data_IF_248131336214
#
_entry.id   IF_248131336214
#
_cell.length_a   1.000
_cell.length_b   1.000
_cell.length_c   1.000
_cell.angle_alpha   90.00
_cell.angle_beta   90.00
_cell.angle_gamma   90.00
#
_symmetry.space_group_name_H-M   'P 1'
#
loop_
_entity.id
_entity.type
_entity.pdbx_description
1 polymer ?
#
# COMPACT_ATOMS: atom_id res chain seq x y z
N UNK A 1 -8.79 26.60 18.54
CA UNK A 1 -9.02 25.60 18.23
C UNK A 1 -7.85 24.70 17.87
N UNK A 2 -7.73 23.68 18.22
CA UNK A 2 -5.99 22.70 17.58
C UNK A 2 -6.34 22.43 16.67
N UNK A 3 -5.70 22.58 15.64
CA UNK A 3 -6.13 21.94 13.71
C UNK A 3 -6.01 20.87 13.88
N UNK A 4 -5.75 19.89 12.80
CA UNK A 4 -5.68 18.74 12.27
C UNK A 4 -4.64 18.60 10.62
N UNK A 5 -3.45 17.93 11.04
CA UNK A 5 -1.97 18.26 10.25
C UNK A 5 -2.88 16.57 9.38
N UNK A 6 -2.80 16.38 8.07
CA UNK A 6 -2.97 15.50 7.07
C UNK A 6 -1.68 15.52 5.56
N UNK A 7 -1.40 14.36 5.38
CA UNK A 7 -0.06 14.38 4.90
C UNK A 7 -1.11 14.01 3.38
N UNK A 8 -0.27 15.12 2.50
CA UNK A 8 -0.86 14.80 1.29
C UNK A 8 0.57 14.98 -0.42
N UNK A 9 0.43 14.20 -0.33
CA UNK A 9 1.44 13.20 -1.10
C UNK A 9 1.32 14.30 -2.61
N UNK A 10 0.07 13.80 -3.62
CA UNK A 10 -0.01 14.07 -4.80
C UNK A 10 -1.36 15.26 -4.88
N UNK A 11 -1.45 15.75 -5.86
CA UNK A 11 -2.77 16.93 -6.31
C UNK A 11 -4.12 15.69 -5.67
N UNK A 12 -3.75 14.07 -6.47
CA UNK A 12 -5.15 13.26 -5.80
C UNK A 12 -5.52 13.34 -4.56
N UNK A 13 -4.65 13.34 -3.17
CA UNK A 13 -5.00 13.14 -2.23
C UNK A 13 -4.95 14.38 -1.74
N UNK A 14 -4.30 15.85 -2.24
CA UNK A 14 -4.90 17.18 -1.99
C UNK A 14 -6.20 17.39 -2.37
N UNK A 15 -6.75 17.06 -3.51
CA UNK A 15 -8.40 17.19 -3.34
C UNK A 15 -9.58 16.26 -2.48
N UNK A 16 -8.71 15.01 -2.18
CA UNK A 16 -9.38 14.51 -1.12
C UNK A 16 -9.74 15.11 0.23
N UNK A 17 -8.30 15.62 0.43
CA UNK A 17 -8.49 16.22 1.95
C UNK A 17 -8.86 17.19 1.81
N UNK A 18 -9.03 18.28 0.74
CA UNK A 18 -9.53 19.70 0.50
C UNK A 18 -11.27 19.25 1.17
N UNK A 19 -11.75 18.27 0.32
CA UNK A 19 -13.07 17.77 0.93
C UNK A 19 -13.25 17.69 2.31
N UNK A 20 -12.38 16.48 2.34
CA UNK A 20 -12.26 16.15 3.87
C UNK A 20 -11.96 17.08 5.11
N UNK A 21 -11.56 18.57 4.77
CA UNK A 21 -11.43 19.55 5.53
C UNK A 21 -12.67 20.38 5.79
N UNK A 22 -13.44 20.27 4.82
CA UNK A 22 -14.64 20.96 4.98
C UNK A 22 -15.25 20.41 5.91
N UNK A 23 -15.60 18.82 5.50
CA UNK A 23 -15.97 18.19 6.24
C UNK A 23 -15.96 18.04 7.86
N UNK A 24 -14.57 18.39 7.93
CA UNK A 24 -13.78 18.08 9.55
C UNK A 24 -14.72 19.65 10.28
N UNK A 25 -14.27 20.21 9.32
CA UNK A 25 -14.62 22.15 10.05
C UNK A 25 -15.98 22.03 10.05
N UNK A 26 -16.85 21.89 9.16
CA UNK A 26 -18.38 21.59 9.68
C UNK A 26 -18.67 20.63 10.68
N UNK A 27 -18.02 19.60 11.34
CA UNK A 27 -18.81 18.29 12.31
C UNK A 27 -17.92 18.85 13.55
N UNK A 28 -16.95 19.35 13.59
CA UNK A 28 -15.50 19.47 14.94
C UNK A 28 -15.52 20.92 15.02
N UNK A 29 -15.91 21.87 14.05
CA UNK A 29 -14.93 23.37 13.67
C UNK A 29 -13.68 23.49 13.96
N UNK A 30 -12.35 22.11 13.81
CA UNK A 30 -11.23 22.54 13.52
C UNK A 30 -10.84 22.36 12.17
N UNK A 31 -9.79 23.66 11.71
CA UNK A 31 -8.92 24.00 11.04
C UNK A 31 -8.05 22.87 10.15
N UNK A 32 -7.82 22.78 9.21
CA UNK A 32 -6.83 21.96 8.84
C UNK A 32 -5.56 22.22 8.29
N UNK A 33 -4.30 21.56 8.26
CA UNK A 33 -3.13 21.84 7.48
C UNK A 33 -2.61 20.91 6.59
N UNK A 34 -1.79 21.17 5.20
CA UNK A 34 -1.95 19.84 4.75
C UNK A 34 -0.46 19.32 4.31
N UNK A 35 0.18 18.55 5.13
CA UNK A 35 1.68 18.43 4.95
C UNK A 35 2.01 17.96 3.18
N UNK A 36 2.22 18.71 2.80
CA UNK A 36 2.72 18.60 1.05
C UNK A 36 4.01 17.93 0.81
N UNK A 37 3.79 16.89 0.37
CA UNK A 37 4.98 15.98 0.10
C UNK A 37 5.83 16.00 -1.33
N UNK A 38 5.12 16.22 -2.64
CA UNK A 38 5.49 16.95 -3.89
C UNK A 38 5.34 18.03 -4.39
N UNK A 39 5.32 18.79 -4.83
CA UNK A 39 5.28 20.05 -5.89
C UNK A 39 3.60 19.89 -6.47
N UNK A 40 2.52 18.93 -7.03
CA UNK A 40 1.46 19.02 -7.50
C UNK A 40 0.34 19.41 -5.87
N UNK A 41 1.06 18.60 -4.93
CA UNK A 41 0.60 18.91 -3.54
C UNK A 41 0.24 20.46 -3.33
N UNK A 42 1.04 20.83 -3.26
CA UNK A 42 2.04 22.25 -2.70
C UNK A 42 1.03 23.13 -3.91
N UNK A 43 0.81 23.21 -5.29
CA UNK A 43 0.64 23.69 -6.29
C UNK A 43 -0.57 23.92 -5.85
N UNK A 44 -1.79 22.53 -6.08
CA UNK A 44 -3.32 22.83 -5.54
C UNK A 44 -3.42 23.67 -4.20
N UNK A 45 -2.76 23.40 -2.83
CA UNK A 45 -3.00 23.77 -2.00
C UNK A 45 -2.78 25.65 -1.79
N UNK A 46 -1.48 26.11 -2.86
CA UNK A 46 -1.71 27.68 -3.33
C UNK A 46 -2.94 27.79 -4.32
N UNK A 47 -3.24 27.03 -5.15
CA UNK A 47 -4.60 27.27 -6.18
C UNK A 47 -5.68 27.68 -5.52
N UNK A 48 -6.06 27.29 -4.37
CA UNK A 48 -6.98 27.07 -3.66
C UNK A 48 -7.09 27.54 -2.10
N UNK A 49 -5.92 28.68 -2.00
CA UNK A 49 -6.09 29.11 -0.87
C UNK A 49 -6.08 28.72 0.34
N UNK A 50 -5.53 27.15 0.59
CA UNK A 50 -5.55 26.30 1.58
C UNK A 50 -4.30 26.20 2.39
N UNK A 51 -4.78 26.05 3.65
CA UNK A 51 -2.92 26.22 4.68
C UNK A 51 -2.18 25.16 4.71
N UNK A 52 -1.14 25.32 4.57
CA UNK A 52 -0.16 24.06 3.75
C UNK A 52 1.24 24.47 4.61
N UNK A 53 1.82 23.04 4.83
CA UNK A 53 2.92 23.22 4.99
C UNK A 53 4.04 22.06 3.77
N UNK A 54 5.10 22.82 3.54
CA UNK A 54 5.45 22.42 2.14
C UNK A 54 7.15 21.59 3.16
N UNK A 55 6.48 20.17 3.60
CA UNK A 55 7.00 19.36 4.18
C UNK A 55 8.80 19.38 4.18
N UNK A 56 9.09 18.62 2.84
CA UNK A 56 10.38 18.32 2.35
C UNK A 56 10.98 20.03 2.27
N UNK A 57 10.37 21.03 1.89
CA UNK A 57 11.31 22.03 1.87
C UNK A 57 11.41 22.50 3.05
N UNK A 58 10.59 22.91 4.00
CA UNK A 58 11.45 23.13 5.49
C UNK A 58 11.66 22.31 6.36
N UNK A 59 11.60 21.06 6.19
CA UNK A 59 12.78 20.17 7.00
C UNK A 59 14.26 20.73 5.71
N UNK A 60 14.39 20.80 4.52
CA UNK A 60 15.98 21.36 4.16
C UNK A 60 16.06 22.64 4.39
N UNK A 61 15.49 23.89 5.02
CA UNK A 61 15.65 24.84 5.74
C UNK A 61 16.57 25.07 6.95
N UNK A 62 16.74 23.66 7.42
CA UNK A 62 17.33 23.76 9.20
C UNK A 62 18.41 22.93 8.61
N UNK A 63 19.32 23.31 9.70
CA UNK A 63 21.28 22.93 9.67
C UNK A 63 20.34 21.70 10.88
N UNK A 64 20.96 20.49 10.27
CA UNK A 64 20.61 19.66 11.33
C UNK A 64 21.90 19.91 12.15
N UNK A 65 21.96 19.41 13.70
CA UNK A 65 22.90 18.75 14.85
C UNK A 65 23.53 17.62 13.92
N UNK A 66 25.06 17.80 13.74
CA UNK A 66 25.75 16.45 12.92
C UNK A 66 25.99 15.28 13.80
N UNK A 67 25.48 15.21 15.22
CA UNK A 67 25.54 14.43 16.39
C UNK A 67 23.95 13.85 16.67
N UNK A 68 22.81 13.48 15.92
CA UNK A 68 22.00 12.99 16.60
C UNK A 68 21.80 11.58 15.66
N UNK A 69 21.41 10.35 16.86
CA UNK A 69 22.04 9.22 16.31
C UNK A 69 20.34 8.75 15.83
N UNK A 70 20.59 8.40 14.91
CA UNK A 70 18.79 7.78 14.29
C UNK A 70 18.77 6.27 14.38
N UNK A 71 17.90 5.72 15.13
CA UNK A 71 17.79 4.29 14.92
C UNK A 71 17.80 3.88 13.37
N UNK A 72 18.05 2.73 13.40
CA UNK A 72 18.26 2.25 11.63
C UNK A 72 16.93 1.94 10.98
N UNK A 73 15.73 1.60 11.78
CA UNK A 73 14.29 1.14 11.39
C UNK A 73 13.46 2.53 10.88
N UNK A 74 13.76 3.74 11.59
CA UNK A 74 13.41 5.10 10.66
C UNK A 74 13.68 4.74 9.10
N UNK A 75 14.59 4.69 8.56
CA UNK A 75 15.32 5.20 7.58
C UNK A 75 15.43 3.92 6.66
N UNK A 76 15.56 2.29 7.50
CA UNK A 76 15.78 1.01 6.55
C UNK A 76 14.79 1.13 4.95
N UNK A 77 13.91 1.12 5.00
CA UNK A 77 12.59 1.04 3.69
C UNK A 77 13.83 1.95 2.67
N UNK A 78 13.87 3.33 2.81
CA UNK A 78 14.85 4.15 1.86
C UNK A 78 16.25 3.43 1.58
N UNK A 79 17.25 2.93 2.87
CA UNK A 79 17.86 2.13 2.47
C UNK A 79 18.06 1.11 1.51
N UNK A 80 17.00 -0.27 1.45
CA UNK A 80 16.51 -1.29 1.15
C UNK A 80 16.63 -0.74 -0.45
N UNK A 81 15.87 0.39 -0.66
CA UNK A 81 15.55 1.16 -2.12
C UNK A 81 16.72 1.22 -2.50
N UNK A 82 17.94 2.11 -2.22
CA UNK A 82 18.70 2.27 -2.65
C UNK A 82 20.37 2.23 -1.58
N UNK A 83 20.47 0.83 -1.16
CA UNK A 83 21.88 1.47 -0.35
C UNK A 83 22.85 2.24 -0.82
N UNK A 84 23.61 2.58 -1.69
CA UNK A 84 24.53 3.56 -2.29
C UNK A 84 24.17 4.78 -1.81
N UNK A 85 22.85 4.69 -1.30
CA UNK A 85 22.25 6.21 -0.80
C UNK A 85 22.49 6.31 0.97
N UNK A 86 22.45 5.34 1.14
CA UNK A 86 22.44 5.28 2.97
C UNK A 86 22.99 6.59 3.32
N UNK A 87 24.27 7.05 3.47
CA UNK A 87 24.91 8.40 3.65
C UNK A 87 23.63 9.40 3.70
N UNK A 88 22.98 9.71 2.47
CA UNK A 88 21.85 10.94 2.20
C UNK A 88 20.58 10.43 3.26
N UNK A 89 19.93 9.16 3.29
CA UNK A 89 18.91 8.66 3.93
C UNK A 89 19.16 9.03 5.64
N UNK A 90 21.00 8.69 5.99
CA UNK A 90 20.95 9.18 7.54
C UNK A 90 20.86 10.83 7.86
N UNK A 91 21.71 11.14 6.69
CA UNK A 91 21.40 12.43 6.70
C UNK A 91 20.23 13.54 6.78
N UNK A 92 19.34 12.84 5.86
CA UNK A 92 17.63 13.67 5.74
C UNK A 92 16.85 13.26 6.59
N UNK A 93 17.37 11.95 7.33
CA UNK A 93 16.61 11.76 8.40
C UNK A 93 17.07 12.40 10.01
N UNK A 94 18.23 12.72 9.90
CA UNK A 94 18.38 13.52 11.09
C UNK A 94 17.44 14.95 10.71
N UNK A 95 17.48 15.75 9.92
CA UNK A 95 16.43 16.74 9.76
C UNK A 95 15.29 16.76 9.64
N UNK A 96 14.92 15.64 9.39
CA UNK A 96 13.58 14.91 9.73
C UNK A 96 13.14 15.21 11.43
N UNK A 97 14.29 14.22 11.62
CA UNK A 97 14.48 14.46 13.14
C UNK A 97 14.08 15.72 13.80
N UNK A 98 15.19 16.52 13.79
CA UNK A 98 15.49 17.79 14.35
C UNK A 98 14.12 18.60 14.18
N UNK A 99 13.48 18.77 12.50
CA UNK A 99 12.81 19.37 12.45
C UNK A 99 11.35 19.28 13.25
N UNK A 100 11.17 17.73 13.42
CA UNK A 100 10.02 17.46 14.26
C UNK A 100 10.41 17.82 15.75
N UNK A 101 11.48 17.42 16.26
CA UNK A 101 12.05 17.77 17.59
C UNK A 101 11.69 19.25 18.06
N UNK A 102 12.09 20.19 17.13
CA UNK A 102 12.42 21.60 17.85
C UNK A 102 11.22 22.59 17.06
N UNK A 103 11.18 22.23 15.71
CA UNK A 103 10.59 23.15 14.89
C UNK A 103 8.89 23.10 14.12
N UNK A 104 8.66 21.42 14.30
CA UNK A 104 7.46 21.52 13.93
C UNK A 104 6.41 22.13 15.00
N UNK A 105 5.49 22.75 14.78
CA UNK A 105 4.17 22.95 15.76
C UNK A 105 3.40 22.11 16.45
N UNK A 106 4.06 20.95 17.21
CA UNK A 106 2.63 19.75 17.47
C UNK A 106 2.01 21.05 18.77
N UNK A 107 2.16 21.65 18.88
CA UNK A 107 1.31 22.36 20.20
C UNK A 107 -0.19 22.67 19.58
N UNK A 108 0.28 23.12 17.58
CA UNK A 108 -1.09 23.77 17.29
C UNK A 108 -2.09 22.63 17.00
N UNK A 109 -1.40 21.32 16.59
CA UNK A 109 -2.38 20.10 16.96
C UNK A 109 -3.30 19.42 17.70
N UNK A 110 -4.15 18.93 17.47
CA UNK A 110 -4.92 18.20 18.00
C UNK A 110 -4.78 16.83 17.38
N UNK A 111 -4.69 16.36 16.35
CA UNK A 111 -4.39 15.00 15.49
C UNK A 111 -3.25 15.45 14.54
N UNK A 112 -2.14 14.31 13.93
CA UNK A 112 -1.39 14.43 12.91
C UNK A 112 -1.85 12.51 11.94
N UNK A 113 -2.10 12.92 10.46
CA UNK A 113 -2.69 12.22 10.00
C UNK A 113 -1.48 11.64 8.49
N UNK A 114 -1.12 10.51 9.04
CA UNK A 114 0.21 10.57 7.94
C UNK A 114 -0.01 9.73 6.63
N UNK A 115 0.89 9.17 5.35
CA UNK A 115 0.31 8.26 4.31
C UNK A 115 1.59 7.58 4.80
N UNK A 116 0.97 6.45 5.19
CA UNK A 116 1.76 4.87 5.28
C UNK A 116 2.24 5.33 6.36
N UNK A 117 3.37 4.19 7.36
CA UNK A 117 4.07 4.35 8.58
C UNK A 117 6.17 3.85 7.98
N UNK A 118 6.11 3.57 7.25
CA UNK A 118 7.68 3.04 7.06
C UNK A 118 8.68 3.80 6.63
N UNK A 119 7.57 4.82 5.68
CA UNK A 119 8.68 5.91 4.80
C UNK A 119 9.33 7.07 6.23
N UNK A 120 10.86 6.98 6.09
CA UNK A 120 11.13 8.53 7.06
C UNK A 120 10.85 9.20 7.76
N UNK A 121 9.79 9.88 6.81
CA UNK A 121 9.05 11.27 6.83
C UNK A 121 7.71 10.87 8.10
N UNK A 122 7.03 9.57 7.74
CA UNK A 122 6.14 9.11 8.42
C UNK A 122 6.49 8.39 9.57
N UNK A 123 7.33 7.63 9.64
CA UNK A 123 8.15 6.95 10.37
C UNK A 123 8.48 7.56 11.75
N UNK A 124 9.38 8.81 11.50
CA UNK A 124 10.01 9.43 11.86
C UNK A 124 8.76 10.56 12.98
N UNK A 125 8.12 11.13 12.18
CA UNK A 125 6.78 12.20 12.49
C UNK A 125 5.83 11.56 13.48
N UNK A 126 5.53 10.17 13.09
CA UNK A 126 4.89 9.16 13.90
C UNK A 126 4.96 8.84 15.18
N UNK A 127 7.09 8.77 15.39
CA UNK A 127 7.53 8.66 16.77
C UNK A 127 7.21 10.25 17.52
N UNK A 128 7.54 11.17 17.16
CA UNK A 128 7.03 12.76 17.34
C UNK A 128 5.91 12.83 18.09
N UNK A 129 5.01 12.55 17.31
CA UNK A 129 3.81 12.49 17.43
C UNK A 129 3.39 12.14 19.09
N UNK A 130 3.76 10.73 19.11
CA UNK A 130 3.37 10.18 20.65
C UNK A 130 4.36 10.91 21.43
N UNK A 131 5.34 10.90 21.35
CA UNK A 131 6.36 11.79 22.63
C UNK A 131 5.68 12.99 22.86
N UNK A 132 4.84 13.63 21.88
CA UNK A 132 4.66 15.19 21.83
C UNK A 132 3.01 14.73 22.45
N UNK A 133 2.49 14.10 22.76
CA UNK A 133 1.02 13.26 23.33
C UNK A 133 0.03 13.66 22.06
N UNK A 134 0.49 14.09 20.61
CA UNK A 134 -0.85 14.34 19.46
C UNK A 134 -1.06 13.18 19.28
N UNK A 135 -2.48 12.63 18.79
CA UNK A 135 -3.22 11.77 18.13
C UNK A 135 -2.45 11.93 16.90
N UNK A 136 -2.04 10.66 16.42
CA UNK A 136 -1.33 10.28 15.37
C UNK A 136 -2.34 9.12 14.71
N UNK A 137 -2.67 8.86 13.44
CA UNK A 137 -3.52 7.99 12.68
C UNK A 137 -2.60 8.08 11.48
N UNK A 138 -2.47 6.81 10.73
CA UNK A 138 -2.25 5.86 9.71
C UNK A 138 -3.14 5.74 8.45
N UNK A 139 -3.09 6.10 7.11
CA UNK A 139 -3.85 6.02 6.29
C UNK A 139 -3.17 5.26 4.89
N UNK A 140 -3.77 4.52 4.35
CA UNK A 140 -3.52 4.00 2.58
C UNK A 140 -4.86 3.47 2.29
N UNK A 141 -4.95 3.48 0.52
CA UNK A 141 -6.26 2.80 -0.01
C UNK A 141 -6.21 1.40 0.59
N UNK A 142 -7.34 1.21 0.95
CA UNK A 142 -7.85 -0.29 1.39
C UNK A 142 -8.11 -0.96 -0.18
N UNK A 143 -8.26 -2.13 0.17
CA UNK A 143 -9.27 -3.14 -0.93
C UNK A 143 -10.52 -2.55 -1.17
N UNK A 144 -11.28 -3.31 -2.04
CA UNK A 144 -12.65 -2.60 -2.33
C UNK A 144 -12.93 -1.06 -2.70
N UNK A 145 -11.99 -0.59 -3.20
CA UNK A 145 -11.93 1.18 -3.53
C UNK A 145 -12.21 1.77 -1.82
N UNK A 146 -11.59 1.49 -1.17
CA UNK A 146 -11.81 2.43 0.38
C UNK A 146 -10.45 2.74 0.79
N UNK A 147 -10.58 3.47 1.76
CA UNK A 147 -9.39 3.91 2.92
C UNK A 147 -9.20 3.02 4.11
N UNK A 148 -8.18 2.88 4.11
CA UNK A 148 -7.97 2.29 5.88
C UNK A 148 -7.39 3.29 6.49
N UNK A 149 -7.70 3.73 7.73
CA UNK A 149 -7.11 4.38 8.62
C UNK A 149 -6.85 3.68 9.98
N UNK A 150 -5.64 3.93 11.34
CA UNK A 150 -5.63 3.30 11.49
C UNK A 150 -4.37 3.94 12.39
N UNK A 151 -4.52 4.17 13.80
CA UNK A 151 -3.56 4.66 15.07
C UNK A 151 -2.22 4.41 15.43
N UNK A 152 -2.07 2.84 15.14
CA UNK A 152 -1.05 1.65 15.24
C UNK A 152 -0.23 2.06 14.18
N UNK A 153 -0.44 1.72 12.83
CA UNK A 153 -0.11 1.71 11.74
C UNK A 153 -0.90 1.19 10.09
N UNK A 154 -0.27 1.02 9.45
CA UNK A 154 -0.79 0.61 7.81
C UNK A 154 -0.59 -1.31 7.84
N UNK A 155 -1.03 -1.45 6.82
CA UNK A 155 -0.88 -3.02 6.59
C UNK A 155 -0.36 -3.74 7.83
N UNK A 156 -0.01 -5.10 7.94
CA UNK A 156 0.98 -5.76 8.56
C UNK A 156 0.83 -4.94 10.03
N UNK A 157 0.88 -3.93 10.39
CA UNK A 157 1.47 -2.84 11.35
C UNK A 157 -0.10 -2.15 12.01
N UNK A 158 -1.40 -2.81 11.20
CA UNK A 158 -2.41 -2.33 11.76
C UNK A 158 -2.89 -2.96 13.87
N UNK A 159 -3.66 -2.62 14.02
CA UNK A 159 -4.57 -3.11 14.91
C UNK A 159 -5.25 -4.52 15.03
N UNK A 160 -5.71 -4.25 13.96
CA UNK A 160 -6.52 -5.93 13.68
C UNK A 160 -5.37 -7.04 13.64
N UNK A 161 -3.95 -6.28 13.13
CA UNK A 161 -3.17 -7.52 13.04
C UNK A 161 -3.29 -8.70 14.13
N UNK A 162 -3.49 -8.73 15.11
CA UNK A 162 -3.13 -9.48 16.40
C UNK A 162 -4.68 -9.10 16.64
N UNK A 163 -5.84 -9.30 16.73
CA UNK A 163 -7.33 -9.57 17.04
C UNK A 163 -7.53 -10.59 16.84
N UNK A 164 -8.34 -11.29 17.98
CA UNK A 164 -9.16 -12.95 17.37
C UNK A 164 -9.42 -12.68 17.17
N UNK A 165 -10.73 -13.89 16.05
CA UNK A 165 -12.02 -13.94 16.13
C UNK A 165 -12.78 -13.87 16.96
N UNK A 166 -12.60 -14.13 18.07
CA UNK A 166 -13.35 -14.30 19.15
C UNK A 166 -13.73 -12.80 19.76
N UNK A 167 -12.68 -12.06 19.28
CA UNK A 167 -12.48 -10.68 20.18
C UNK A 167 -13.37 -9.68 19.17
N UNK A 168 -13.30 -10.51 17.72
CA UNK A 168 -14.49 -9.59 16.51
C UNK A 168 -15.41 -10.12 17.24
N UNK A 169 -15.49 -11.14 17.04
CA UNK A 169 -17.44 -11.72 17.51
C UNK A 169 -17.89 -10.73 18.47
N UNK A 170 -17.30 -10.08 19.67
CA UNK A 170 -18.03 -9.86 20.49
C UNK A 170 -18.32 -8.50 20.59
N UNK A 171 -17.84 -7.92 19.17
CA UNK A 171 -17.08 -6.17 18.75
C UNK A 171 -18.63 -5.93 17.29
N UNK A 172 -18.89 -6.60 17.09
CA UNK A 172 -19.55 -6.75 15.78
C UNK A 172 -21.21 -7.45 16.39
N UNK A 173 -21.88 -6.63 16.25
CA UNK A 173 -23.45 -7.62 16.50
C UNK A 173 -23.82 -8.26 14.85
N UNK A 174 -24.29 -9.21 15.89
CA UNK A 174 -24.46 -10.77 14.79
C UNK A 174 -25.00 -10.12 13.64
N UNK A 175 -26.34 -9.48 13.97
CA UNK A 175 -27.42 -8.87 12.68
C UNK A 175 -26.99 -7.97 11.88
N UNK A 176 -25.45 -7.34 12.04
CA UNK A 176 -24.71 -6.27 11.24
C UNK A 176 -23.62 -6.84 10.47
N UNK A 177 -23.47 -8.16 10.59
CA UNK A 177 -22.17 -9.04 10.04
C UNK A 177 -22.26 -8.75 8.54
N UNK A 178 -23.65 -9.24 8.33
CA UNK A 178 -23.98 -9.60 6.63
C UNK A 178 -23.87 -8.35 5.96
N UNK A 179 -24.78 -7.01 6.47
CA UNK A 179 -24.97 -5.92 6.23
C UNK A 179 -23.50 -5.14 5.55
N UNK A 180 -22.69 -5.10 6.87
CA UNK A 180 -20.94 -5.00 6.87
C UNK A 180 -20.39 -5.20 5.90
N UNK A 181 -20.43 -6.76 5.63
CA UNK A 181 -19.22 -7.83 4.81
C UNK A 181 -20.18 -6.74 3.22
N UNK A 182 -21.18 -6.83 2.99
CA UNK A 182 -21.91 -6.62 1.87
C UNK A 182 -21.68 -5.34 1.15
N UNK A 183 -21.65 -4.37 2.31
CA UNK A 183 -21.33 -3.16 2.41
C UNK A 183 -20.01 -2.87 1.94
N UNK A 184 -19.02 -3.65 2.47
CA UNK A 184 -17.73 -3.37 2.14
C UNK A 184 -17.42 -3.88 0.48
N UNK A 185 -17.73 -5.11 0.12
CA UNK A 185 -17.42 -5.75 -0.46
C UNK A 185 -18.16 -5.54 -2.06
N UNK A 186 -19.22 -4.63 -2.01
CA UNK A 186 -19.47 -4.12 -2.76
C UNK A 186 -19.12 -2.61 -3.88
N UNK A 187 -18.44 -3.18 -4.56
CA UNK A 187 -17.41 -2.30 -5.64
C UNK A 187 -18.38 -0.53 -5.56
N UNK A 188 -17.85 0.29 -5.11
CA UNK A 188 -18.85 1.75 -6.08
C UNK A 188 -17.62 1.98 -6.98
N UNK A 189 -17.78 1.18 -8.64
CA UNK A 189 -17.19 1.60 -9.50
C UNK A 189 -17.40 2.72 -9.79
N UNK A 190 -16.51 3.80 -9.26
CA UNK A 190 -16.20 5.59 -9.57
C UNK A 190 -15.54 5.84 -10.66
N UNK A 191 -15.69 6.68 -11.37
CA UNK A 191 -15.03 7.14 -12.11
C UNK A 191 -13.54 8.03 -11.58
N UNK A 192 -12.64 7.25 -12.15
CA UNK A 192 -11.12 8.02 -11.38
C UNK A 192 -11.18 9.15 -12.34
N UNK A 193 -10.75 10.20 -11.26
CA UNK A 193 -10.37 11.76 -11.85
C UNK A 193 -9.70 12.33 -12.25
N UNK A 194 -8.75 11.43 -13.13
CA UNK A 194 -7.70 11.62 -14.16
C UNK A 194 -7.78 10.67 -15.36
N UNK A 195 -9.11 9.99 -15.92
CA UNK A 195 -9.01 9.14 -17.03
C UNK A 195 -9.28 10.45 -18.69
N UNK A 196 -7.94 10.11 -18.83
CA UNK A 196 -7.88 10.40 -20.65
C UNK A 196 -7.39 12.35 -20.68
N UNK A 197 -7.13 12.81 -19.53
CA UNK A 197 -6.61 14.14 -20.08
C UNK A 197 -4.91 14.36 -19.68
N UNK A 198 -5.04 14.83 -21.08
CA UNK A 198 -3.35 15.50 -21.36
C UNK A 198 -2.91 16.60 -20.36
N UNK A 199 -3.48 17.10 -20.05
CA UNK A 199 -2.99 18.03 -19.29
C UNK A 199 -2.67 17.18 -17.60
N UNK A 200 -3.24 16.33 -17.19
CA UNK A 200 -2.84 15.80 -15.96
C UNK A 200 -1.69 15.05 -15.99
N UNK A 201 -1.15 14.43 -17.25
CA UNK A 201 0.36 13.93 -17.43
C UNK A 201 1.43 15.22 -17.10
N UNK A 202 1.54 16.93 -17.86
CA UNK A 202 2.27 17.06 -17.59
C UNK A 202 2.39 18.08 -15.99
N UNK A 203 1.24 17.67 -15.55
CA UNK A 203 1.02 18.45 -13.96
C UNK A 203 2.04 16.85 -12.93
N UNK A 204 1.99 15.96 -13.74
CA UNK A 204 2.86 15.17 -12.93
C UNK A 204 4.80 14.61 -13.16
N UNK A 205 4.95 15.50 -14.00
CA UNK A 205 6.16 15.54 -14.54
C UNK A 205 7.14 16.42 -13.54
N UNK A 206 6.60 16.76 -12.58
CA UNK A 206 7.44 17.76 -11.58
C UNK A 206 7.58 16.41 -10.76
N UNK A 207 6.54 16.25 -10.05
CA UNK A 207 6.42 14.89 -9.05
C UNK A 207 7.47 13.41 -9.04
N UNK A 208 7.00 13.35 -10.90
CA UNK A 208 8.26 12.24 -11.24
C UNK A 208 9.54 12.41 -11.38
N UNK A 209 9.89 13.87 -11.52
CA UNK A 209 11.16 14.01 -11.86
C UNK A 209 11.78 14.13 -10.17
N UNK A 210 11.22 14.15 -9.27
CA UNK A 210 11.02 14.23 -8.01
C UNK A 210 11.10 12.65 -7.08
N UNK A 211 10.31 11.99 -7.53
CA UNK A 211 10.39 10.67 -7.27
C UNK A 211 11.48 9.79 -8.16
N UNK A 212 11.84 10.11 -8.94
CA UNK A 212 12.59 9.21 -9.70
C UNK A 212 13.76 9.81 -10.39
N UNK A 213 14.10 10.80 -10.16
CA UNK A 213 15.37 11.77 -10.71
C UNK A 213 16.56 11.10 -11.69
N UNK A 214 16.51 11.68 -12.21
CA UNK A 214 18.29 11.24 -13.58
C UNK A 214 19.25 11.31 -12.45
N UNK A 215 20.20 9.73 -12.21
CA UNK A 215 21.26 9.07 -11.79
C UNK A 215 22.08 10.49 -11.47
N UNK A 216 22.58 11.51 -12.54
CA UNK A 216 23.14 11.98 -11.47
C UNK A 216 22.69 13.32 -10.82
N UNK A 217 21.69 13.45 -10.87
CA UNK A 217 20.56 14.21 -9.48
C UNK A 217 20.26 13.70 -8.52
N UNK A 218 20.27 12.72 -8.25
CA UNK A 218 19.96 11.49 -7.31
C UNK A 218 20.47 12.11 -5.70
N UNK A 219 21.62 12.80 -5.86
CA UNK A 219 22.31 13.40 -4.90
C UNK A 219 22.01 14.67 -4.08
N UNK A 220 21.20 15.33 -5.15
CA UNK A 220 20.85 16.81 -4.76
C UNK A 220 19.39 17.11 -4.72
N UNK A 221 18.52 15.98 -5.28
CA UNK A 221 17.61 16.22 -4.99
C UNK A 221 16.59 15.35 -3.94
N UNK A 222 15.51 15.43 -3.49
CA UNK A 222 14.75 15.08 -2.37
C UNK A 222 14.59 13.38 -2.01
N UNK A 223 15.67 13.21 -1.66
CA UNK A 223 16.23 11.29 -1.60
C UNK A 223 14.78 10.97 -1.01
N UNK A 224 14.06 11.01 0.63
CA UNK A 224 12.85 10.70 0.82
C UNK A 224 11.91 10.68 -0.27
N UNK A 225 12.27 10.70 -1.16
CA UNK A 225 10.54 11.02 -1.99
C UNK A 225 10.87 10.25 -2.93
N UNK A 226 11.92 9.26 -3.30
CA UNK A 226 12.05 8.59 -3.85
C UNK A 226 11.64 7.10 -3.96
N UNK A 227 11.13 6.05 -4.93
CA UNK A 227 10.08 5.08 -5.49
C UNK A 227 10.86 4.26 -5.55
N UNK A 228 12.14 4.17 -5.48
CA UNK A 228 12.93 2.67 -6.05
C UNK A 228 13.15 2.51 -7.53
N UNK A 229 12.11 2.94 -8.44
CA UNK A 229 12.23 2.34 -9.50
C UNK A 229 13.28 3.37 -10.25
N UNK A 230 14.27 3.28 -11.57
CA UNK A 230 14.87 3.90 -12.13
C UNK A 230 14.82 5.07 -13.18
N UNK A 231 15.17 5.63 -12.96
CA UNK A 231 14.48 7.39 -14.14
C UNK A 231 14.11 6.75 -15.44
N UNK A 232 15.11 5.77 -16.14
CA UNK A 232 15.54 5.26 -17.47
C UNK A 232 13.96 3.89 -17.30
N UNK A 233 13.58 3.35 -16.28
CA UNK A 233 12.91 2.41 -15.83
C UNK A 233 11.29 2.93 -15.67
N UNK A 234 11.04 3.88 -15.11
CA UNK A 234 9.95 4.48 -14.79
C UNK A 234 9.62 4.84 -16.53
N UNK A 235 10.68 5.55 -17.56
CA UNK A 235 10.00 6.13 -18.91
C UNK A 235 8.91 4.83 -19.42
N UNK A 236 8.91 3.69 -19.48
CA UNK A 236 8.04 3.23 -20.55
C UNK A 236 6.81 3.30 -20.25
N UNK A 237 6.73 3.15 -18.25
CA UNK A 237 5.48 3.23 -17.44
C UNK A 237 4.83 4.66 -17.85
N UNK A 238 5.50 5.87 -17.95
CA UNK A 238 5.07 7.04 -18.16
C UNK A 238 4.53 6.85 -19.85
N UNK A 239 5.34 6.41 -20.65
CA UNK A 239 5.02 6.18 -22.44
C UNK A 239 3.61 4.93 -22.38
N UNK A 240 3.98 3.93 -21.90
CA UNK A 240 2.62 3.41 -21.57
C UNK A 240 0.79 3.66 -20.91
N UNK A 241 0.92 4.85 -20.30
CA UNK A 241 -0.03 5.73 -20.15
C UNK A 241 -0.71 6.13 -21.06
N UNK A 242 0.26 6.46 -22.25
CA UNK A 242 -0.58 7.02 -23.44
C UNK A 242 -1.27 6.11 -24.05
N UNK A 243 -2.49 6.58 -25.07
CA UNK A 243 -3.69 5.79 -25.22
C UNK A 243 -3.40 4.85 -26.17
N UNK A 244 -1.93 4.10 -26.50
CA UNK A 244 -1.40 3.73 -28.08
C UNK A 244 -1.82 2.21 -27.33
N UNK A 245 -2.44 1.53 -27.93
CA UNK A 245 -2.76 0.04 -27.54
C UNK A 245 -1.76 -0.45 -28.31
N UNK A 246 -1.27 -1.28 -27.22
CA UNK A 246 -0.61 -2.68 -27.09
C UNK A 246 -1.37 -3.90 -27.24
N UNK A 247 -1.35 -4.30 -28.55
CA UNK A 247 -1.61 -5.71 -29.22
C UNK A 247 -0.74 -6.22 -28.22
N UNK A 248 -0.63 -7.10 -26.97
CA UNK A 248 0.21 -8.28 -26.87
C UNK A 248 -0.64 -9.16 -26.88
N UNK A 249 0.26 -10.30 -27.84
CA UNK A 249 -0.05 -11.57 -28.13
C UNK A 249 -0.31 -12.29 -27.29
N UNK A 250 -1.72 -12.50 -26.47
CA UNK A 250 -2.12 -13.14 -25.90
C UNK A 250 -1.40 -14.76 -25.09
N UNK A 251 -0.86 -14.44 -24.18
CA UNK A 251 -0.46 -15.75 -23.48
C UNK A 251 -2.38 -15.75 -22.70
N UNK A 252 -3.31 -16.63 -22.75
CA UNK A 252 -4.30 -16.74 -22.18
C UNK A 252 -4.58 -18.09 -21.87
N UNK A 253 -4.54 -18.48 -20.44
CA UNK A 253 -4.69 -20.43 -20.18
C UNK A 253 -6.47 -20.57 -20.32
N UNK A 254 -6.54 -21.87 -20.90
CA UNK A 254 -8.03 -22.21 -21.08
C UNK A 254 -8.25 -23.40 -19.90
N UNK A 255 -8.73 -22.02 -18.79
CA UNK A 255 -8.92 -22.38 -17.42
C UNK A 255 -9.91 -23.81 -17.49
N UNK A 256 -10.75 -23.88 -18.37
CA UNK A 256 -11.71 -25.04 -18.48
C UNK A 256 -11.51 -26.43 -18.66
N UNK A 257 -9.87 -25.63 -19.44
CA UNK A 257 -8.97 -27.41 -19.77
C UNK A 257 -7.76 -27.54 -18.65
N UNK A 258 -7.52 -26.46 -17.90
CA UNK A 258 -6.60 -26.78 -17.35
C UNK A 258 -6.51 -27.57 -16.51
N UNK A 259 -5.57 -28.81 -15.80
CA UNK A 259 -5.60 -29.32 -14.04
C UNK A 259 -5.63 -28.69 -13.38
N UNK A 260 -5.66 -29.16 -12.32
CA UNK A 260 -5.55 -28.21 -10.92
C UNK A 260 -4.21 -27.90 -10.87
N UNK A 261 -4.16 -26.15 -10.41
CA UNK A 261 -3.36 -25.32 -10.40
C UNK A 261 -3.11 -24.69 -9.40
N UNK A 262 -2.31 -24.20 -8.83
CA UNK A 262 -1.84 -23.56 -7.82
C UNK A 262 -1.64 -21.81 -8.54
N UNK A 263 -2.14 -20.79 -8.34
CA UNK A 263 -2.25 -19.30 -8.44
C UNK A 263 -1.63 -18.14 -7.51
N UNK A 264 -0.35 -17.40 -8.35
CA UNK A 264 0.80 -16.83 -7.93
C UNK A 264 0.25 -15.44 -8.68
N UNK A 265 -0.44 -14.74 -7.59
CA UNK A 265 -0.32 -13.00 -8.22
C UNK A 265 1.08 -12.42 -7.64
N UNK A 266 1.74 -11.86 -8.27
CA UNK A 266 2.95 -10.68 -8.41
C UNK A 266 2.97 -9.70 -7.82
N UNK A 267 3.91 -8.60 -7.40
CA UNK A 267 3.70 -7.72 -6.34
C UNK A 267 4.75 -6.73 -7.24
N UNK A 268 4.84 -5.55 -7.02
CA UNK A 268 6.13 -3.98 -7.50
C UNK A 268 7.17 -4.48 -6.10
N UNK A 269 8.33 -4.91 -7.12
CA UNK A 269 9.45 -5.35 -6.04
C UNK A 269 9.96 -4.03 -5.18
N UNK A 270 9.80 -3.00 -5.45
CA UNK A 270 9.87 -1.89 -5.11
C UNK A 270 8.92 -1.22 -4.02
N UNK A 271 7.88 -1.89 -3.39
CA UNK A 271 6.36 -1.78 -2.69
C UNK A 271 7.34 -2.13 -1.34
N UNK A 272 6.56 -0.80 -0.68
CA UNK A 272 6.79 -0.92 0.91
C UNK A 272 6.67 -2.86 1.46
N UNK A 273 5.41 -3.10 0.82
CA UNK A 273 5.00 -4.33 1.55
C UNK A 273 6.04 -5.76 1.16
N UNK A 274 6.64 -5.57 0.02
CA UNK A 274 8.02 -6.35 -0.43
C UNK A 274 8.85 -5.98 0.61
N UNK A 275 9.40 -4.70 0.66
CA UNK A 275 10.74 -4.73 0.82
C UNK A 275 10.60 -4.21 2.78
N UNK A 276 9.50 -4.49 3.06
CA UNK A 276 9.75 -4.11 5.10
C UNK A 276 8.98 -4.94 5.19
N UNK A 277 7.80 -5.66 4.65
CA UNK A 277 7.34 -6.71 5.30
C UNK A 277 7.05 -8.22 4.52
N UNK A 278 8.13 -8.87 3.79
CA UNK A 278 8.16 -10.08 3.09
C UNK A 278 9.50 -10.64 3.89
N UNK A 279 9.97 -11.12 5.13
CA UNK A 279 11.59 -11.74 5.76
C UNK A 279 11.73 -12.80 5.01
N UNK A 280 11.01 -13.42 4.80
CA UNK A 280 11.44 -14.67 4.76
C UNK A 280 12.08 -15.07 3.17
N UNK A 281 11.51 -13.81 2.18
CA UNK A 281 12.54 -14.11 0.98
C UNK A 281 13.07 -12.62 0.53
N UNK A 282 14.09 -12.83 -0.17
CA UNK A 282 15.33 -11.67 -0.25
C UNK A 282 14.86 -10.79 -1.37
N UNK A 283 13.89 -11.43 -2.41
CA UNK A 283 13.44 -11.05 -3.36
C UNK A 283 11.76 -11.76 -3.89
N UNK A 284 10.99 -11.20 -5.15
CA UNK A 284 10.43 -11.77 -5.80
C UNK A 284 10.98 -13.07 -6.97
N UNK A 285 11.98 -12.97 -7.01
CA UNK A 285 13.04 -14.20 -7.73
C UNK A 285 13.19 -15.34 -6.62
N UNK A 286 13.33 -15.17 -5.81
CA UNK A 286 13.76 -16.09 -4.68
C UNK A 286 12.74 -16.58 -3.92
N UNK A 287 11.61 -15.74 -3.90
CA UNK A 287 10.41 -16.31 -3.62
C UNK A 287 9.73 -17.19 -4.23
N UNK A 288 9.31 -16.84 -5.81
CA UNK A 288 8.63 -17.81 -6.86
C UNK A 288 9.76 -18.39 -7.44
N UNK A 289 11.45 -18.94 -6.95
CA UNK A 289 11.86 -20.36 -7.43
C UNK A 289 11.37 -21.13 -6.16
N UNK A 290 11.36 -20.33 -5.28
CA UNK A 290 11.21 -21.19 -4.08
C UNK A 290 9.80 -22.08 -4.12
N UNK A 291 8.44 -21.20 -4.56
CA UNK A 291 7.70 -21.82 -4.84
C UNK A 291 7.79 -23.01 -5.82
N UNK A 292 8.17 -22.66 -7.10
CA UNK A 292 8.51 -23.69 -7.97
C UNK A 292 9.03 -25.13 -7.65
N UNK A 293 9.69 -24.89 -6.98
CA UNK A 293 10.70 -25.92 -6.60
C UNK A 293 9.21 -26.96 -4.95
N UNK A 294 8.68 -26.34 -4.73
CA UNK A 294 8.05 -26.83 -3.47
C UNK A 294 6.41 -27.04 -4.59
N UNK A 295 6.55 -26.81 -5.42
CA UNK A 295 5.43 -27.35 -6.02
C UNK A 295 4.66 -28.66 -6.28
N UNK A 296 3.74 -28.80 -5.61
CA UNK A 296 2.84 -30.13 -4.91
C UNK A 296 2.52 -31.31 -6.95
N UNK A 297 3.06 -32.91 -6.72
CA UNK A 297 2.64 -33.52 -8.17
C UNK A 297 1.43 -33.27 -8.10
N UNK A 298 1.13 -33.00 -9.86
CA UNK A 298 -0.05 -32.98 -10.83
C UNK A 298 -0.51 -31.54 -10.48
N UNK A 299 0.27 -30.46 -9.93
CA UNK A 299 -0.34 -29.25 -9.64
C UNK A 299 0.71 -28.43 -11.06
N UNK A 300 -0.13 -27.83 -11.46
CA UNK A 300 0.87 -26.62 -12.60
C UNK A 300 0.82 -25.43 -11.61
N UNK A 301 1.55 -24.29 -11.78
CA UNK A 301 1.69 -22.99 -11.68
C UNK A 301 1.19 -21.33 -12.49
N UNK A 302 0.47 -20.92 -12.24
CA UNK A 302 -0.49 -19.87 -12.94
C UNK A 302 0.04 -18.87 -12.00
N UNK A 303 1.14 -18.18 -13.10
CA UNK A 303 1.89 -16.76 -12.45
C UNK A 303 1.08 -16.02 -13.21
N UNK A 304 0.62 -14.55 -12.68
CA UNK A 304 0.28 -13.30 -13.22
C UNK A 304 1.07 -12.16 -12.51
N UNK A 305 1.38 -11.80 -13.44
CA UNK A 305 2.33 -10.42 -13.23
C UNK A 305 1.32 -9.06 -12.69
N UNK A 306 1.82 -8.05 -12.03
CA UNK A 306 1.29 -6.97 -11.66
C UNK A 306 1.12 -6.36 -13.10
N UNK A 307 -0.03 -5.31 -12.69
CA UNK A 307 -0.27 -4.67 -13.67
C UNK A 307 1.08 -3.61 -14.22
N UNK A 308 1.19 -2.52 -13.14
CA UNK A 308 2.18 -1.74 -13.11
C UNK A 308 3.94 -2.20 -13.35
N UNK A 309 4.27 -4.08 -13.45
CA UNK A 309 5.42 -4.57 -13.49
C UNK A 309 5.13 -5.59 -14.52
N UNK A 310 4.28 -5.80 -15.52
CA UNK A 310 4.05 -6.40 -16.14
C UNK A 310 5.26 -6.94 -17.40
N UNK A 311 5.99 -7.55 -17.72
CA UNK A 311 7.50 -7.38 -18.83
C UNK A 311 8.61 -7.03 -18.35
N UNK A 312 8.59 -6.78 -17.02
CA UNK A 312 9.81 -5.71 -16.15
C UNK A 312 9.97 -6.51 -15.02
N UNK A 313 9.84 -7.49 -14.75
CA UNK A 313 10.53 -8.67 -13.80
C UNK A 313 12.00 -9.23 -14.09
N UNK A 314 13.16 -9.94 -13.25
CA UNK A 314 14.00 -9.86 -13.59
C UNK A 314 14.34 -11.27 -14.79
N UNK A 315 15.09 -10.90 -15.74
CA UNK A 315 15.27 -12.05 -16.87
C UNK A 315 15.28 -13.58 -16.54
N UNK A 316 16.03 -14.08 -15.44
CA UNK A 316 16.10 -15.14 -14.15
C UNK A 316 15.29 -15.26 -14.28
N UNK A 317 13.96 -14.44 -13.84
CA UNK A 317 12.62 -15.11 -13.15
C UNK A 317 11.89 -15.63 -14.67
N UNK A 318 11.75 -14.79 -15.48
CA UNK A 318 10.85 -15.57 -16.81
C UNK A 318 11.71 -16.81 -17.61
N UNK A 319 13.55 -16.77 -17.34
CA UNK A 319 13.84 -17.74 -17.80
C UNK A 319 13.74 -19.23 -17.37
N UNK A 320 13.56 -18.92 -15.85
CA UNK A 320 12.94 -20.07 -14.63
C UNK A 320 11.59 -20.66 -15.05
N UNK A 321 10.75 -19.44 -15.46
CA UNK A 321 9.38 -19.88 -15.63
C UNK A 321 9.19 -20.89 -17.42
N UNK A 322 10.30 -20.47 -18.21
CA UNK A 322 9.99 -20.97 -19.61
C UNK A 322 10.69 -22.23 -19.38
N UNK A 323 11.76 -22.51 -18.24
CA UNK A 323 12.51 -23.79 -18.38
C UNK A 323 10.89 -24.62 -17.39
N UNK A 324 10.24 -24.56 -16.85
CA UNK A 324 9.45 -25.76 -15.93
C UNK A 324 8.08 -25.54 -16.81
N UNK A 325 7.89 -26.61 -17.05
CA UNK A 325 6.56 -27.32 -18.25
C UNK A 325 5.31 -26.80 -17.65
N UNK A 326 5.12 -27.00 -16.24
CA UNK A 326 4.33 -27.01 -15.28
C UNK A 326 3.78 -25.34 -14.54
N UNK A 327 5.17 -24.61 -15.71
CA UNK A 327 4.78 -22.89 -14.82
C UNK A 327 4.64 -22.10 -15.95
N UNK A 328 3.14 -21.50 -15.97
CA UNK A 328 2.82 -20.75 -17.04
C UNK A 328 2.48 -19.28 -16.20
N UNK A 329 2.31 -18.22 -17.34
CA UNK A 329 2.31 -16.46 -17.45
C UNK A 329 0.97 -16.70 -17.99
N UNK A 330 0.15 -16.19 -17.21
CA UNK A 330 -1.16 -15.37 -17.56
C UNK A 330 -1.53 -14.35 -17.04
N UNK A 331 -1.55 -13.11 -17.81
CA UNK A 331 -2.00 -11.86 -17.48
C UNK A 331 -2.98 -11.26 -18.41
N UNK A 332 -3.88 -11.64 -18.92
CA UNK A 332 -5.13 -12.05 -19.28
C UNK A 332 -6.39 -11.99 -19.38
N UNK A 333 -6.62 -13.39 -18.64
CA UNK A 333 -7.97 -14.13 -17.81
C UNK A 333 -7.70 -13.05 -16.60
N UNK A 334 -9.23 -12.81 -16.18
CA UNK A 334 -10.06 -11.79 -15.35
C UNK A 334 -9.43 -12.70 -14.18
N UNK A 335 -8.92 -11.62 -13.06
CA UNK A 335 -8.44 -12.41 -12.06
C UNK A 335 -9.11 -13.17 -11.53
N UNK A 336 -10.27 -12.87 -10.58
CA UNK A 336 -11.18 -13.35 -10.31
C UNK A 336 -11.54 -15.20 -10.25
N UNK A 337 -11.33 -14.79 -12.29
CA UNK A 337 -11.76 -16.35 -12.90
C UNK A 337 -10.59 -17.23 -12.46
N UNK A 338 -9.37 -16.56 -12.39
CA UNK A 338 -8.00 -17.38 -11.30
C UNK A 338 -7.97 -17.81 -10.20
N UNK A 339 -8.54 -17.07 -9.84
CA UNK A 339 -8.84 -17.00 -8.09
C UNK A 339 -10.00 -18.12 -7.89
N UNK A 340 -10.92 -18.06 -8.49
CA UNK A 340 -12.38 -19.41 -8.04
C UNK A 340 -12.15 -20.40 -8.37
N UNK A 341 -11.06 -21.10 -9.54
CA UNK A 341 -10.44 -22.53 -10.12
C UNK A 341 -9.84 -22.43 -9.94
N UNK A 342 -8.97 -21.81 -8.56
CA UNK A 342 -7.06 -22.12 -8.79
C UNK A 342 -7.40 -23.31 -7.14
N UNK A 343 -6.61 -24.16 -6.65
CA UNK A 343 -6.93 -24.99 -5.55
C UNK A 343 -6.21 -24.47 -4.41
N UNK A 344 -5.14 -23.85 -4.72
CA UNK A 344 -4.67 -22.42 -3.94
C UNK A 344 -3.93 -20.94 -4.98
N UNK A 345 -4.47 -20.33 -3.71
CA UNK A 345 -4.37 -18.67 -4.14
C UNK A 345 -2.28 -18.61 -3.40
N UNK A 346 -1.61 -17.95 -3.61
CA UNK A 346 -0.23 -17.49 -2.89
C UNK A 346 -0.08 -16.52 -3.29
N UNK A 347 0.03 -15.60 -2.07
CA UNK A 347 0.19 -14.02 -2.30
C UNK A 347 1.91 -13.77 -1.51
N UNK A 348 2.78 -13.07 -1.26
CA UNK A 348 3.24 -12.48 -0.68
C UNK A 348 2.27 -11.69 0.80
N UNK A 349 1.81 -10.95 -0.05
CA UNK A 349 1.07 -10.10 1.40
C UNK A 349 0.01 -8.95 0.27
N UNK A 350 -0.52 -9.09 -0.40
CA UNK A 350 -1.04 -8.80 -1.38
C UNK A 350 -2.38 -8.24 -0.98
N UNK A 351 -3.88 -7.48 -1.32
CA UNK A 351 -4.85 -7.35 -0.92
C UNK A 351 -5.55 -8.42 -1.47
N UNK A 352 -4.91 -9.49 -3.28
CA UNK A 352 -5.24 -10.26 -3.74
C UNK A 352 -5.96 -11.69 -3.15
N UNK A 353 -5.00 -11.55 -1.25
CA UNK A 353 -4.85 -12.77 -0.42
C UNK A 353 -6.23 -12.67 -0.15
N UNK A 354 -6.48 -11.35 0.52
CA UNK A 354 -7.77 -10.93 0.90
C UNK A 354 -9.19 -11.30 0.09
N UNK A 355 -9.30 -10.70 -0.79
CA UNK A 355 -10.01 -10.91 -2.42
C UNK A 355 -10.45 -12.29 -2.35
N UNK A 356 -9.36 -13.42 -2.34
CA UNK A 356 -9.63 -14.92 -2.50
C UNK A 356 -10.06 -15.27 -1.52
N UNK A 357 -9.69 -14.95 -0.30
CA UNK A 357 -10.51 -15.41 1.05
C UNK A 357 -11.90 -15.17 0.92
N UNK A 358 -12.15 -13.91 0.43
CA UNK A 358 -13.60 -13.42 0.35
C UNK A 358 -14.50 -14.08 -0.95
N UNK A 359 -13.88 -14.64 -1.52
CA UNK A 359 -13.80 -15.56 -2.67
C UNK A 359 -13.91 -17.11 -2.56
N UNK A 360 -14.10 -17.50 -0.89
CA UNK A 360 -13.96 -18.51 -0.72
C UNK A 360 -12.71 -19.71 -0.72
N UNK A 361 -11.47 -18.88 -2.26
CA UNK A 361 -10.49 -19.97 -2.29
C UNK A 361 -9.54 -20.15 -0.94
N UNK A 362 -8.75 -20.98 -0.96
CA UNK A 362 -7.91 -21.18 0.08
C UNK A 362 -6.43 -20.66 -0.26
N UNK A 363 -5.85 -20.01 0.39
CA UNK A 363 -4.81 -19.08 0.64
C UNK A 363 -3.55 -19.01 1.41
N UNK A 364 -2.55 -19.13 1.12
CA UNK A 364 -1.32 -18.95 1.48
C UNK A 364 -0.47 -17.84 1.62
N UNK A 365 -0.11 -16.86 2.68
CA UNK A 365 0.38 -15.90 2.81
C UNK A 365 2.34 -16.43 2.99
N UNK A 366 3.23 -15.13 2.32
CA UNK A 366 4.38 -15.65 2.59
C UNK A 366 5.03 -14.54 2.96
N UNK A 367 4.60 -13.52 3.72
CA UNK A 367 4.97 -12.33 3.96
C UNK A 367 4.39 -11.59 5.42
N UNK A 368 4.10 -10.52 5.98
CA UNK A 368 3.71 -9.85 7.08
C UNK A 368 2.09 -9.45 6.55
N UNK A 369 1.53 -9.68 6.61
CA UNK A 369 -0.06 -9.10 6.68
C UNK A 369 -0.89 -8.47 8.09
N UNK A 370 -2.14 -7.86 7.39
CA UNK A 370 -3.32 -7.94 8.76
C UNK A 370 -4.19 -8.66 8.76
N UNK A 371 -4.46 -9.75 7.73
CA UNK A 371 -5.58 -10.33 7.70
C UNK A 371 -4.80 -12.56 8.15
N UNK A 372 -4.40 -12.37 8.89
CA UNK A 372 -3.65 -13.70 9.47
C UNK A 372 -4.80 -14.43 9.60
N UNK A 373 -6.22 -13.72 10.45
CA UNK A 373 -7.05 -14.91 11.11
C UNK A 373 -7.76 -15.46 9.87
N UNK A 374 -7.75 -15.10 8.91
CA UNK A 374 -8.71 -15.88 7.77
C UNK A 374 -7.81 -16.89 6.53
N UNK A 375 -6.83 -17.06 6.62
CA UNK A 375 -5.60 -17.33 5.57
C UNK A 375 -4.65 -18.16 6.57
N UNK A 376 -4.07 -18.82 5.19
CA UNK A 376 -2.75 -19.66 5.81
C UNK A 376 -1.46 -18.78 5.52
N UNK A 377 -0.82 -18.68 7.07
CA UNK A 377 0.38 -17.98 6.60
C UNK A 377 2.04 -18.70 7.00
N UNK A 378 2.87 -18.23 5.85
CA UNK A 378 4.05 -19.11 6.47
C UNK A 378 4.84 -18.11 7.19
N UNK A 379 5.46 -19.39 8.44
CA UNK A 379 6.48 -18.60 9.30
C UNK A 379 7.70 -19.19 8.99
N UNK A 380 8.11 -20.02 8.66
CA UNK A 380 8.96 -20.61 8.02
C UNK A 380 9.64 -20.81 6.45
N UNK A 381 10.16 -20.69 5.93
CA UNK A 381 10.73 -20.98 4.54
C UNK A 381 11.06 -22.63 4.74
N UNK A 382 11.57 -23.49 5.49
CA UNK A 382 12.02 -24.67 5.22
C UNK A 382 10.58 -25.46 4.88
N UNK A 383 9.14 -25.15 5.72
CA UNK A 383 8.23 -25.59 5.93
C UNK A 383 8.00 -25.51 4.55
N UNK A 384 7.97 -24.47 3.39
CA UNK A 384 6.81 -24.02 2.61
C UNK A 384 6.51 -25.05 1.51
N UNK A 385 6.90 -26.42 1.36
CA UNK A 385 6.36 -27.40 0.38
C UNK A 385 5.40 -27.69 1.33
N UNK A 386 5.55 -28.14 3.03
CA UNK A 386 4.72 -29.20 3.48
C UNK A 386 3.13 -28.01 4.27
N UNK A 387 3.58 -26.76 4.04
CA UNK A 387 2.40 -25.73 3.78
C UNK A 387 1.58 -25.82 2.85
N UNK A 388 2.29 -25.64 1.62
CA UNK A 388 1.75 -25.41 -0.04
C UNK A 388 0.58 -26.76 0.34
N UNK A 389 0.89 -27.87 0.70
CA UNK A 389 -0.14 -28.96 0.92
C UNK A 389 -1.01 -29.03 1.52
N UNK A 390 -0.67 -28.12 2.94
CA UNK A 390 -2.17 -28.10 4.37
C UNK A 390 -3.25 -27.22 3.71
N UNK A 391 -2.15 -25.64 3.04
CA UNK A 391 -2.93 -24.75 2.72
C UNK A 391 -4.32 -25.18 2.13
N UNK A 392 -3.90 -25.74 0.23
CA UNK A 392 -4.37 -26.74 -0.37
C UNK A 392 -6.23 -26.42 0.11
N UNK A 393 -6.23 -27.49 1.53
CA UNK A 393 -7.23 -28.46 1.94
C UNK A 393 -7.25 -27.15 3.52
N UNK A 394 -6.81 -26.70 3.89
CA UNK A 394 -7.44 -25.34 5.05
C UNK A 394 -7.18 -24.21 4.04
N UNK A 395 -8.54 -24.07 4.33
CA UNK A 395 -9.52 -22.83 3.73
C UNK A 395 -10.40 -21.92 4.91
N UNK A 396 -10.49 -20.92 5.86
CA UNK A 396 -11.35 -20.07 6.31
C UNK A 396 -12.96 -20.33 6.22
N UNK A 397 -13.30 -20.35 7.35
CA UNK A 397 -14.91 -20.66 6.89
C UNK A 397 -15.80 -19.21 6.27
N UNK A 398 -16.57 -19.14 5.73
CA UNK A 398 -17.29 -17.94 5.03
C UNK A 398 -17.53 -17.21 6.14
N UNK A 399 -18.46 -17.68 7.43
CA UNK A 399 -18.16 -17.29 8.93
C UNK A 399 -17.15 -16.47 9.08
N UNK A 400 -15.83 -16.73 9.17
CA UNK A 400 -14.69 -16.06 9.83
C UNK A 400 -14.62 -15.06 8.52
N UNK A 401 -14.82 -15.31 7.25
CA UNK A 401 -14.23 -14.31 6.14
C UNK A 401 -15.36 -13.41 6.55
N UNK A 402 -16.45 -13.34 6.91
CA UNK A 402 -17.27 -12.25 6.88
C UNK A 402 -17.47 -11.72 7.93
N UNK A 403 -17.02 -12.20 9.77
CA UNK A 403 -16.89 -11.71 10.31
C UNK A 403 -15.65 -10.39 10.54
N UNK A 404 -14.46 -10.97 9.73
CA UNK A 404 -13.13 -10.28 9.91
C UNK A 404 -13.57 -9.12 9.27
N UNK A 405 -14.17 -9.52 7.49
CA UNK A 405 -14.31 -8.03 6.98
C UNK A 405 -15.32 -7.14 7.39
N UNK A 406 -16.42 -7.55 7.96
CA UNK A 406 -17.49 -6.42 8.87
C UNK A 406 -16.97 -5.92 10.34
N UNK A 407 -15.80 -6.54 10.62
CA UNK A 407 -15.12 -5.86 11.59
C UNK A 407 -13.78 -4.95 10.92
N UNK A 408 -12.86 -5.66 10.20
CA UNK A 408 -12.14 -4.50 9.51
C UNK A 408 -12.65 -3.11 8.96
N UNK A 409 -14.53 -3.38 8.10
CA UNK A 409 -14.94 -2.30 7.52
C UNK A 409 -15.38 -1.14 8.19
N UNK A 410 -15.93 -1.73 9.53
CA UNK A 410 -16.57 -1.06 10.56
C UNK A 410 -15.64 -0.43 11.46
N UNK A 411 -14.47 -0.55 11.46
CA UNK A 411 -13.44 -0.40 12.84
C UNK A 411 -12.42 0.83 11.91
N UNK A 412 -12.00 0.27 10.17
CA UNK A 412 -10.86 0.69 9.70
C UNK A 412 -11.08 1.48 8.58
N UNK A 413 -11.91 1.01 8.41
CA UNK A 413 -12.56 1.17 6.74
C UNK A 413 -13.13 2.79 5.98
N UNK A 414 -13.11 2.98 5.29
CA UNK A 414 -13.90 4.20 5.05
C UNK A 414 -14.04 3.71 3.39
N UNK A 415 -15.59 4.12 3.15
CA UNK A 415 -15.75 3.90 1.44
C UNK A 415 -15.65 4.61 0.71
N UNK A 416 -14.44 5.20 0.49
CA UNK A 416 -13.89 6.46 -0.40
C UNK A 416 -12.69 6.22 -0.94
N UNK A 417 -12.02 6.55 -2.21
CA UNK A 417 -10.59 6.58 -2.89
C UNK A 417 -10.18 8.21 -3.15
N UNK A 418 -9.39 8.31 -2.68
CA UNK A 418 -7.97 9.63 -3.29
C UNK A 418 -8.86 9.55 -4.61
N UNK A 419 -8.55 8.25 -5.26
CA UNK A 419 -8.47 9.16 -6.89
C UNK A 419 -9.70 9.03 -7.40
N UNK A 420 -11.13 8.89 -6.82
CA UNK A 420 -12.64 9.01 -6.76
C UNK A 420 -12.80 10.33 -7.42
N UNK A 421 -13.41 10.54 -8.30
CA UNK A 421 -14.15 11.97 -8.63
C UNK A 421 -15.11 12.66 -7.68
N UNK A 422 -15.63 12.31 -7.06
CA UNK A 422 -16.76 12.39 -5.91
C UNK A 422 -16.23 11.33 -4.31
N UNK A 423 -16.83 11.89 -3.64
CA UNK A 423 -16.49 11.20 -2.28
C UNK A 423 -17.67 11.17 -1.28
N UNK A 424 -17.92 10.29 -0.58
CA UNK A 424 -19.40 10.23 -0.19
C UNK A 424 -19.39 9.33 1.49
N UNK A 425 -18.43 9.44 1.57
CA UNK A 425 -18.16 8.62 2.88
C UNK A 425 -17.35 9.22 4.09
N UNK A 426 -17.71 10.67 3.63
CA UNK A 426 -16.40 11.43 4.42
C UNK A 426 -16.70 11.94 6.24
N UNK A 427 -17.97 11.35 6.76
CA UNK A 427 -18.53 11.88 7.87
C UNK A 427 -17.69 10.90 8.23
N UNK A 428 -17.57 9.24 7.93
CA UNK A 428 -17.15 8.12 8.32
C UNK A 428 -15.36 8.62 8.62
N UNK A 429 -15.01 9.53 7.66
CA UNK A 429 -13.63 9.43 7.71
C UNK A 429 -13.49 10.55 8.93
N UNK A 430 -13.73 11.43 9.33
CA UNK A 430 -13.90 12.34 10.10
C UNK A 430 -14.10 11.67 11.54
N UNK A 431 -14.83 10.41 11.45
CA UNK A 431 -14.74 9.76 13.20
C UNK A 431 -13.93 9.03 13.05
N UNK A 432 -13.46 8.70 12.29
CA UNK A 432 -12.01 7.59 12.03
C UNK A 432 -10.95 8.50 12.94
N UNK A 433 -10.85 9.59 12.63
CA UNK A 433 -9.25 10.68 12.89
C UNK A 433 -9.86 11.70 13.72
N UNK A 434 -10.73 11.96 14.27
CA UNK A 434 -11.24 13.05 14.87
C UNK A 434 -11.96 12.75 16.26
N UNK A 435 -12.96 11.05 16.29
CA UNK A 435 -14.01 10.83 17.23
C UNK A 435 -13.49 10.00 18.09
N UNK A 436 -12.51 8.52 17.61
CA UNK A 436 -12.07 7.71 18.53
C UNK A 436 -10.84 7.89 20.14
#
# INVERSE_FOLDING_TARGET
MKKIAIMSFYESNSRYIHQLSKQIKEVTGRDTVQLCMYASSTNYCIKNSLEYIDLPGNVRKYKSEKNITIPRHFYEFHVSLFPELEKYFLDISRKYWDFYENYFPWEDFHSVVFIGDKRLYSSIGGYFAKLKEVQVFYFEPGPYGTMIFDPKGVNCNMSITTASLDMMRNNVNEDEIEYLYNKCITSVSEKKFYEKNIGSYFRKIKDVLQSVPPSIFRKVCAVELYTGEGFWESIPYLLGRLPFKKNSKANKIDIEKQGKYIFVALQVPNDVQIISNCKLFSSIDDMLTSVIKSLPEGYDLIVREHPMNKGRYNKSLYKLINENVNVHIDNNTPIDHLIDNSSLVIVINSTVGLEAAVRGAAVLTLGDIYYPQIVNNLTSRESLKTEIVKAIDNKATQEEVKLYIAYLFKNYMVKDNYKNSNYYDLNNAVEKICCR
#
